data_IF_966910711029
#
_entry.id   IF_966910711029
#
_cell.length_a   1.000
_cell.length_b   1.000
_cell.length_c   1.000
_cell.angle_alpha   90.00
_cell.angle_beta   90.00
_cell.angle_gamma   90.00
#
_symmetry.space_group_name_H-M   'P 1'
#
loop_
_entity.id
_entity.type
_entity.pdbx_description
1 polymer ?
#
# COMPACT_ATOMS: atom_id res chain seq x y z
N UNK A 1 2.58 2.06 -2.89
CA UNK A 1 2.69 0.96 -2.35
C UNK A 1 1.92 1.16 -1.08
N UNK A 2 0.83 0.33 -0.91
CA UNK A 2 -0.02 0.24 0.00
C UNK A 2 -0.34 -1.05 0.65
N UNK A 3 -0.43 -1.25 2.03
CA UNK A 3 -0.22 -2.14 3.01
C UNK A 3 -1.19 -2.19 4.03
N UNK A 4 -2.13 -2.84 4.16
CA UNK A 4 -2.88 -3.11 5.11
C UNK A 4 -4.00 -4.25 5.04
N UNK A 5 -4.78 -4.79 6.26
CA UNK A 5 -5.93 -5.87 6.40
C UNK A 5 -7.15 -5.73 4.90
N UNK A 6 -7.27 -4.51 4.95
CA UNK A 6 -8.31 -4.11 3.62
C UNK A 6 -7.92 -4.36 2.53
N UNK A 7 -6.58 -4.33 2.01
CA UNK A 7 -6.11 -4.27 0.56
C UNK A 7 -6.54 -5.24 -0.45
N UNK A 8 -6.78 -4.64 -1.93
CA UNK A 8 -7.08 -5.85 -2.21
C UNK A 8 -5.84 -6.37 -3.01
N UNK A 9 -6.08 -7.96 -3.12
CA UNK A 9 -5.03 -9.14 -3.13
C UNK A 9 -4.43 -9.07 -4.47
N UNK A 10 -3.23 -9.09 -4.72
CA UNK A 10 -2.12 -8.84 -5.94
C UNK A 10 -2.71 -7.46 -6.89
N UNK A 11 -3.09 -6.49 -6.35
CA UNK A 11 -3.88 -5.18 -7.10
C UNK A 11 -2.96 -4.58 -7.55
N UNK A 12 -2.64 -4.18 -8.93
CA UNK A 12 -2.12 -2.97 -9.39
C UNK A 12 -2.88 -1.62 -9.74
N UNK A 13 -3.11 -0.53 -9.39
CA UNK A 13 -3.75 0.68 -9.53
C UNK A 13 -2.64 1.34 -10.87
N UNK A 14 -3.77 0.91 -12.11
CA UNK A 14 -3.47 1.87 -13.81
C UNK A 14 -3.18 3.59 -13.28
N UNK A 15 -4.38 3.90 -12.21
CA UNK A 15 -4.37 5.08 -12.07
C UNK A 15 -3.37 5.79 -11.88
N UNK A 16 -2.82 7.28 -12.99
CA UNK A 16 -2.28 8.10 -12.16
C UNK A 16 -2.03 8.95 -10.75
N UNK A 17 -1.19 9.24 -10.07
CA UNK A 17 -1.46 9.50 -8.64
C UNK A 17 0.18 9.89 -8.25
N UNK A 18 0.24 11.14 -7.67
CA UNK A 18 1.09 11.33 -7.22
C UNK A 18 1.17 11.37 -5.29
N UNK A 19 2.18 11.75 -4.86
CA UNK A 19 2.23 12.61 -3.45
C UNK A 19 0.50 12.65 -2.45
N UNK A 20 0.16 13.45 -3.31
CA UNK A 20 -0.25 13.99 -2.84
C UNK A 20 -2.22 13.46 -2.56
N UNK A 21 -1.99 12.48 -3.41
CA UNK A 21 -3.42 11.55 -3.17
C UNK A 21 -3.25 10.76 -2.05
N UNK A 22 -1.91 10.82 -1.34
CA UNK A 22 -2.18 10.34 0.34
C UNK A 22 -3.06 11.13 1.22
N UNK A 23 -2.74 12.90 0.89
CA UNK A 23 -3.23 13.89 1.29
C UNK A 23 -4.75 14.12 1.41
N UNK A 24 -5.32 14.11 0.01
CA UNK A 24 -6.55 13.68 -0.22
C UNK A 24 -7.01 12.11 0.14
N UNK A 25 -6.71 11.11 0.96
CA UNK A 25 -7.14 10.13 1.11
C UNK A 25 -7.49 10.52 2.73
N UNK A 26 -6.67 11.18 3.90
CA UNK A 26 -6.61 11.59 4.85
C UNK A 26 -7.56 12.37 5.18
N UNK A 27 -7.92 13.80 4.13
CA UNK A 27 -8.96 14.65 3.93
C UNK A 27 -10.23 13.82 4.06
N UNK A 28 -10.57 13.14 2.87
CA UNK A 28 -11.67 12.00 2.35
C UNK A 28 -11.67 11.25 4.21
N UNK A 29 -11.28 11.30 5.00
CA UNK A 29 -11.49 10.37 5.91
C UNK A 29 -11.82 11.28 7.36
N UNK A 30 -11.25 12.41 7.43
CA UNK A 30 -11.42 12.94 8.19
C UNK A 30 -12.08 14.25 8.70
N UNK A 31 -12.19 15.25 7.75
CA UNK A 31 -12.29 16.16 7.15
C UNK A 31 -14.04 16.50 6.39
N UNK A 32 -13.62 15.53 5.12
CA UNK A 32 -14.85 14.89 4.34
C UNK A 32 -14.16 14.98 2.72
N UNK A 33 -15.15 14.43 2.30
CA UNK A 33 -14.72 14.66 0.89
C UNK A 33 -14.69 16.14 0.21
N UNK A 34 -15.39 16.92 0.38
CA UNK A 34 -15.56 18.06 0.24
C UNK A 34 -14.49 19.40 0.12
N UNK A 35 -13.70 19.00 1.67
CA UNK A 35 -12.73 20.00 2.40
C UNK A 35 -11.41 19.41 1.76
N UNK A 36 -10.54 20.25 1.16
CA UNK A 36 -8.69 20.31 0.46
C UNK A 36 -8.13 21.60 1.34
N UNK A 37 -6.77 21.20 1.20
CA UNK A 37 -5.96 22.07 1.58
C UNK A 37 -5.65 22.75 0.49
N UNK A 38 -5.67 22.49 -0.93
CA UNK A 38 -5.77 23.01 -1.62
C UNK A 38 -6.11 22.63 -3.32
N UNK A 39 -6.00 23.13 -4.22
CA UNK A 39 -6.72 22.66 -5.34
C UNK A 39 -5.82 21.68 -5.72
N UNK A 40 -4.49 21.04 -6.00
CA UNK A 40 -3.72 20.50 -6.13
C UNK A 40 -3.63 18.81 -5.60
N UNK A 41 -4.27 18.68 -4.41
CA UNK A 41 -4.61 17.76 -3.64
C UNK A 41 -6.41 17.21 -4.13
N UNK A 42 -6.86 18.03 -4.26
CA UNK A 42 -8.47 17.85 -4.85
C UNK A 42 -8.60 17.48 -6.06
N UNK A 43 -7.84 17.80 -7.61
CA UNK A 43 -7.93 17.30 -8.43
C UNK A 43 -6.80 15.73 -8.23
N UNK A 44 -6.31 15.04 -7.18
CA UNK A 44 -5.42 13.80 -7.37
C UNK A 44 -7.11 12.81 -7.24
N UNK A 45 -6.43 11.54 -7.30
CA UNK A 45 -7.23 10.20 -7.78
C UNK A 45 -7.70 10.10 -6.19
N UNK A 46 -8.94 9.35 -5.97
CA UNK A 46 -8.70 8.87 -4.92
C UNK A 46 -8.12 7.38 -4.48
N UNK A 47 -7.41 7.05 -3.48
CA UNK A 47 -6.67 5.75 -2.92
C UNK A 47 -8.04 4.74 -2.52
N UNK A 48 -8.83 4.84 -2.96
CA UNK A 48 -10.08 3.78 -2.16
C UNK A 48 -10.18 2.50 -3.12
N UNK A 49 -9.58 2.62 -4.39
CA UNK A 49 -9.47 1.71 -5.33
C UNK A 49 -8.49 0.54 -4.74
N UNK A 50 -7.61 0.86 -4.48
CA UNK A 50 -6.55 -0.33 -3.29
C UNK A 50 -7.26 -0.67 -2.23
N UNK A 51 -8.83 -0.38 -1.68
CA UNK A 51 -9.14 -0.73 -0.34
C UNK A 51 -10.67 -1.99 -0.71
N UNK A 52 -10.69 -3.13 -0.22
CA UNK A 52 -11.89 -3.82 -0.06
C UNK A 52 -11.91 -3.99 1.32
N UNK A 53 -13.01 -3.21 1.96
CA UNK A 53 -13.77 -3.10 3.80
C UNK A 53 -14.58 -4.23 3.58
N UNK A 54 -15.15 -4.64 2.67
CA UNK A 54 -16.41 -5.19 2.58
C UNK A 54 -15.69 -7.03 2.56
N UNK A 55 -14.77 -7.15 2.07
CA UNK A 55 -14.02 -8.73 2.58
C UNK A 55 -13.16 -8.78 3.11
N UNK A 56 -12.27 -7.70 3.60
CA UNK A 56 -11.28 -7.59 4.30
C UNK A 56 -10.16 -9.02 3.82
N UNK A 57 -9.68 -8.71 2.89
CA UNK A 57 -9.10 -9.73 2.09
C UNK A 57 -7.55 -10.21 3.13
N UNK A 58 -7.42 -9.69 3.80
CA UNK A 58 -6.26 -9.73 4.37
C UNK A 58 -6.63 -9.56 6.45
N UNK A 59 -7.64 -10.05 6.58
CA UNK A 59 -8.14 -10.18 7.92
C UNK A 59 -6.84 -11.05 8.95
N UNK A 60 -6.67 -12.27 8.07
CA UNK A 60 -5.64 -13.13 8.46
C UNK A 60 -4.70 -12.67 7.68
N UNK A 61 -3.33 -13.06 8.70
CA UNK A 61 -2.09 -12.48 8.05
C UNK A 61 -1.36 -13.88 7.80
N UNK A 62 -0.76 -13.82 6.84
CA UNK A 62 0.05 -15.45 5.81
C UNK A 62 0.71 -15.33 7.15
N UNK A 63 0.86 -16.69 7.18
CA UNK A 63 1.55 -17.76 8.50
C UNK A 63 2.72 -17.11 8.42
N UNK A 64 3.68 -17.42 9.41
CA UNK A 64 5.22 -16.42 9.67
C UNK A 64 6.14 -17.77 8.72
N UNK A 65 5.68 -19.01 8.86
CA UNK A 65 6.43 -19.81 8.34
C UNK A 65 6.42 -20.04 6.51
N UNK A 66 5.66 -18.79 5.96
CA UNK A 66 5.38 -18.33 4.32
C UNK A 66 6.32 -17.73 4.15
N UNK A 67 7.01 -16.98 5.10
CA UNK A 67 7.95 -15.58 5.07
C UNK A 67 9.03 -15.78 4.99
N UNK A 68 9.65 -15.80 3.79
CA UNK A 68 11.20 -15.42 3.71
C UNK A 68 11.81 -14.64 4.79
N UNK A 69 12.53 -15.30 5.74
CA UNK A 69 13.20 -14.07 6.71
C UNK A 69 14.33 -13.90 5.99
N UNK A 70 14.86 -12.46 5.86
CA UNK A 70 15.77 -12.16 5.31
C UNK A 70 16.98 -13.01 6.14
N UNK A 71 18.38 -12.75 5.26
CA UNK A 71 19.49 -12.83 6.18
C UNK A 71 19.84 -12.57 7.22
N UNK A 72 20.37 -12.62 7.90
CA UNK A 72 21.13 -11.66 9.08
C UNK A 72 22.10 -10.91 8.48
N UNK A 73 21.94 -9.39 8.87
CA UNK A 73 22.69 -8.14 8.87
C UNK A 73 23.83 -8.54 9.21
N UNK A 74 24.82 -8.28 8.41
CA UNK A 74 26.27 -9.26 8.07
C UNK A 74 26.23 -10.24 7.25
N UNK A 75 25.78 -10.77 6.61
CA UNK A 75 25.77 -12.05 6.26
C UNK A 75 26.45 -11.56 4.79
N UNK A 76 27.23 -12.04 4.72
CA UNK A 76 28.11 -11.52 2.94
C UNK A 76 27.52 -12.18 2.03
N UNK A 77 27.56 -12.01 0.76
CA UNK A 77 26.61 -12.36 -0.79
C UNK A 77 27.94 -13.21 -1.11
N UNK A 78 28.21 -14.58 -0.52
CA UNK A 78 29.29 -14.93 -1.37
C UNK A 78 28.63 -16.00 -2.68
N UNK A 79 28.56 -15.44 -3.68
CA UNK A 79 28.60 -16.79 -4.90
C UNK A 79 28.72 -17.99 -4.44
N UNK A 80 28.23 -19.18 -4.37
CA UNK A 80 28.36 -20.25 -3.77
C UNK A 80 28.88 -21.10 -4.87
N UNK A 81 29.35 -20.85 -6.20
CA UNK A 81 29.97 -20.96 -7.12
C UNK A 81 29.77 -20.75 -9.00
N UNK A 82 29.94 -19.80 -9.19
CA UNK A 82 29.73 -19.67 -10.69
C UNK A 82 30.43 -20.46 -11.85
N UNK A 83 29.28 -21.51 -12.06
CA UNK A 83 29.20 -22.88 -13.42
C UNK A 83 28.93 -22.25 -14.54
#
# INVERSE_FOLDING_TARGET
MVISPFTRKHYVSHVPMDHTAIIKFVENRFIGPSAHLTNRDAAQPDLMDFFDFTNIPWATPPAAENVPVPPAVGSTCTADKMQ
#
